data_IF_600697497754
#
_entry.id   IF_600697497754
#
_cell.length_a   1.000
_cell.length_b   1.000
_cell.length_c   1.000
_cell.angle_alpha   90.00
_cell.angle_beta   90.00
_cell.angle_gamma   90.00
#
_symmetry.space_group_name_H-M   'P 1'
#
loop_
_entity.id
_entity.type
_entity.pdbx_description
1 polymer ?
#
# COMPACT_ATOMS: atom_id res chain seq x y z
N UNK A 1 -12.48 -14.09 6.01
CA UNK A 1 -12.15 -12.69 6.34
C UNK A 1 -10.77 -13.11 5.57
N UNK A 2 -11.33 -12.02 4.40
CA UNK A 2 -10.23 -11.67 3.14
C UNK A 2 -8.96 -11.60 3.65
N UNK A 3 -8.05 -11.98 2.58
CA UNK A 3 -6.39 -11.59 2.81
C UNK A 3 -6.49 -10.28 2.31
N UNK A 4 -5.68 -9.54 2.41
CA UNK A 4 -5.76 -8.42 2.17
C UNK A 4 -4.47 -8.38 1.21
N UNK A 5 -4.74 -8.06 -0.10
CA UNK A 5 -4.36 -8.20 -1.51
C UNK A 5 -3.32 -7.75 -1.22
N UNK A 6 -1.65 -8.05 -1.46
CA UNK A 6 -0.79 -7.77 -1.68
C UNK A 6 -0.49 -6.77 -2.37
N UNK A 7 0.14 -5.32 -1.53
CA UNK A 7 0.04 -4.02 -2.26
C UNK A 7 0.84 -4.06 -3.51
N UNK A 8 0.15 -3.62 -4.71
CA UNK A 8 1.29 -3.56 -5.82
C UNK A 8 2.16 -2.39 -5.95
N UNK A 9 3.46 -3.04 -6.01
CA UNK A 9 4.79 -2.00 -5.73
C UNK A 9 4.53 -1.04 -7.57
N UNK A 10 3.95 0.02 -7.84
CA UNK A 10 3.65 0.83 -8.08
C UNK A 10 4.96 1.82 -8.61
N UNK A 11 5.60 2.15 -7.56
CA UNK A 11 6.58 3.23 -7.45
C UNK A 11 8.32 2.65 -8.28
N UNK A 12 8.65 1.06 -8.10
CA UNK A 12 9.38 0.93 -9.19
C UNK A 12 9.00 0.44 -10.50
N UNK A 13 7.78 0.28 -10.65
CA UNK A 13 7.33 0.06 -12.21
C UNK A 13 7.44 1.44 -12.89
N UNK A 14 6.87 2.42 -12.09
CA UNK A 14 6.62 3.46 -12.42
C UNK A 14 8.30 4.51 -12.78
N UNK A 15 9.65 3.75 -12.37
CA UNK A 15 10.72 4.40 -12.33
C UNK A 15 11.20 3.52 -13.80
N UNK A 16 10.64 2.56 -14.00
CA UNK A 16 11.42 1.77 -14.71
C UNK A 16 10.61 2.48 -15.75
N UNK A 17 9.31 2.64 -16.01
CA UNK A 17 8.40 3.00 -17.00
C UNK A 17 8.73 4.51 -17.58
N UNK A 18 9.47 5.49 -16.55
CA UNK A 18 9.94 6.55 -16.74
C UNK A 18 11.23 6.52 -17.76
N UNK A 19 11.83 5.78 -17.09
CA UNK A 19 13.90 5.55 -17.78
C UNK A 19 13.25 4.98 -19.43
N UNK A 20 11.95 3.98 -19.45
CA UNK A 20 11.63 3.70 -20.76
C UNK A 20 11.04 4.90 -22.01
N UNK A 21 10.52 5.43 -21.02
CA UNK A 21 9.74 7.37 -21.77
C UNK A 21 10.69 7.82 -22.42
N UNK A 22 12.17 7.89 -21.52
CA UNK A 22 12.81 8.78 -22.11
C UNK A 22 14.28 7.73 -22.40
N UNK A 23 14.39 6.52 -22.93
CA UNK A 23 15.17 5.82 -23.12
C UNK A 23 16.16 6.34 -24.44
N UNK A 24 15.51 7.50 -25.51
CA UNK A 24 16.16 7.75 -26.53
C UNK A 24 17.51 8.94 -26.09
N UNK A 25 17.05 9.07 -24.77
CA UNK A 25 18.01 10.52 -24.58
C UNK A 25 18.73 10.00 -23.20
N UNK A 26 19.10 8.70 -22.95
CA UNK A 26 18.92 7.89 -21.57
C UNK A 26 20.38 8.46 -21.11
N UNK A 27 21.41 8.46 -22.08
CA UNK A 27 22.63 8.93 -21.97
C UNK A 27 23.36 10.40 -21.56
N UNK A 28 22.28 11.04 -21.55
CA UNK A 28 22.32 12.55 -21.32
C UNK A 28 21.37 12.54 -19.64
N UNK A 29 20.67 11.53 -19.16
CA UNK A 29 20.10 11.64 -17.55
C UNK A 29 20.47 10.49 -16.92
N UNK A 30 20.58 11.26 -15.82
CA UNK A 30 20.78 10.68 -14.46
C UNK A 30 19.97 10.17 -13.73
N UNK A 31 19.77 9.04 -13.24
CA UNK A 31 18.49 8.58 -12.52
C UNK A 31 18.62 8.19 -11.21
N UNK A 32 18.14 9.10 -10.39
CA UNK A 32 18.44 8.64 -8.45
C UNK A 32 17.33 8.43 -8.35
N UNK A 33 16.30 7.04 -8.02
CA UNK A 33 15.21 6.78 -7.71
C UNK A 33 15.80 7.12 -5.93
N UNK A 34 14.58 7.28 -5.22
CA UNK A 34 14.04 7.25 -3.64
C UNK A 34 15.33 8.62 -2.94
N UNK A 35 15.69 9.73 -3.59
CA UNK A 35 16.48 10.57 -3.32
C UNK A 35 16.44 11.14 -1.95
N UNK A 36 16.98 10.95 -0.28
CA UNK A 36 16.64 11.33 0.27
C UNK A 36 16.98 12.86 0.66
N UNK A 37 16.37 14.19 1.01
CA UNK A 37 16.35 14.82 1.44
C UNK A 37 17.09 15.46 2.76
N UNK A 38 16.12 14.58 3.76
CA UNK A 38 17.46 14.69 4.78
C UNK A 38 17.62 13.25 5.79
N UNK A 39 17.76 13.85 6.79
CA UNK A 39 18.20 12.32 7.42
C UNK A 39 16.56 11.51 8.35
N UNK A 40 16.02 12.24 8.08
CA UNK A 40 14.45 11.89 8.35
C UNK A 40 13.97 11.61 6.98
N UNK A 41 12.93 10.67 6.52
CA UNK A 41 13.07 10.06 5.36
C UNK A 41 11.82 11.19 4.32
N UNK A 42 12.15 12.57 4.55
CA UNK A 42 11.55 13.56 3.67
C UNK A 42 12.67 12.81 2.00
N UNK A 43 11.95 12.41 0.83
CA UNK A 43 12.11 11.39 0.20
C UNK A 43 11.40 12.58 -1.32
N UNK A 44 12.33 12.86 -2.12
CA UNK A 44 11.68 12.79 -3.64
C UNK A 44 11.55 10.82 -4.44
N UNK A 45 10.77 11.24 -4.96
CA UNK A 45 10.51 9.59 -5.67
C UNK A 45 11.26 9.60 -6.77
N UNK A 46 11.34 10.20 -7.52
CA UNK A 46 12.64 10.45 -8.52
C UNK A 46 13.31 11.43 -9.05
N UNK A 47 14.79 11.75 -8.76
CA UNK A 47 15.45 12.97 -9.14
C UNK A 47 16.07 12.52 -10.53
N UNK A 48 15.54 13.34 -11.22
CA UNK A 48 16.60 12.99 -12.82
C UNK A 48 17.46 14.84 -13.32
N UNK A 49 18.88 14.34 -12.99
CA UNK A 49 19.45 15.16 -13.48
C UNK A 49 20.03 15.34 -14.70
N UNK A 50 19.64 16.41 -15.49
CA UNK A 50 20.20 16.49 -17.25
C UNK A 50 21.76 16.78 -17.13
N UNK A 51 22.68 16.55 -17.90
CA UNK A 51 24.01 16.81 -18.15
C UNK A 51 23.76 18.35 -18.63
N UNK A 52 24.53 19.26 -18.65
CA UNK A 52 24.66 20.02 -19.34
C UNK A 52 24.51 20.70 -20.80
N UNK A 53 24.27 19.54 -21.44
CA UNK A 53 24.52 19.35 -22.95
C UNK A 53 24.05 20.86 -24.01
N UNK A 54 24.70 21.87 -23.97
CA UNK A 54 24.05 23.00 -24.59
C UNK A 54 23.29 22.93 -25.68
N UNK A 55 22.10 22.72 -25.98
CA UNK A 55 20.56 22.56 -27.30
C UNK A 55 20.69 21.24 -27.23
N UNK A 56 20.65 20.16 -26.69
CA UNK A 56 19.81 19.25 -26.51
C UNK A 56 18.41 18.77 -26.09
N UNK A 57 17.29 18.89 -26.66
CA UNK A 57 16.01 19.02 -26.15
C UNK A 57 15.69 17.58 -26.33
N UNK A 58 15.13 17.10 -24.97
CA UNK A 58 14.45 15.54 -24.58
C UNK A 58 13.15 15.76 -25.51
N UNK A 59 13.51 14.22 -26.61
CA UNK A 59 12.42 14.23 -27.51
C UNK A 59 10.71 13.92 -27.33
N UNK A 60 10.73 13.28 -26.05
CA UNK A 60 9.71 12.92 -25.64
C UNK A 60 8.78 14.16 -24.65
N UNK A 61 7.75 14.40 -24.72
CA UNK A 61 6.85 16.00 -24.92
C UNK A 61 7.10 15.87 -23.17
N UNK A 62 7.14 14.95 -22.47
CA UNK A 62 6.86 14.88 -21.11
C UNK A 62 8.53 15.80 -20.73
N UNK A 63 9.42 15.03 -21.25
CA UNK A 63 10.45 16.26 -20.89
C UNK A 63 11.27 17.22 -21.91
N UNK A 64 10.04 17.66 -22.46
CA UNK A 64 10.27 19.24 -23.12
C UNK A 64 10.38 20.07 -21.43
N UNK A 65 10.09 19.89 -20.20
CA UNK A 65 9.96 21.14 -19.42
C UNK A 65 11.09 21.29 -18.73
N UNK A 66 11.68 19.65 -18.96
CA UNK A 66 13.04 19.16 -17.92
C UNK A 66 14.25 20.56 -18.15
N UNK A 67 14.90 20.41 -17.40
CA UNK A 67 16.37 21.47 -16.83
C UNK A 67 17.28 20.97 -16.90
N UNK A 68 17.90 21.29 -15.95
CA UNK A 68 19.12 20.46 -15.31
C UNK A 68 18.62 19.20 -14.77
N UNK A 69 17.86 20.35 -12.95
CA UNK A 69 17.18 19.76 -12.09
C UNK A 69 15.95 19.16 -12.48
N UNK A 70 15.63 17.64 -12.25
CA UNK A 70 14.32 17.62 -12.36
C UNK A 70 13.65 16.74 -11.22
N UNK A 71 12.60 17.35 -10.54
CA UNK A 71 12.07 16.38 -9.18
C UNK A 71 10.63 16.02 -9.82
N UNK A 72 10.55 14.39 -9.71
CA UNK A 72 9.36 13.78 -10.11
C UNK A 72 8.72 13.74 -8.95
N UNK A 73 7.78 12.97 -8.97
CA UNK A 73 6.78 12.85 -7.74
C UNK A 73 5.69 11.89 -8.62
N UNK A 74 5.61 10.53 -8.01
CA UNK A 74 4.20 9.58 -8.62
C UNK A 74 3.30 9.26 -7.39
N UNK A 75 2.15 9.68 -7.72
CA UNK A 75 0.78 9.22 -6.90
C UNK A 75 -0.04 7.69 -7.83
N UNK A 76 0.17 7.03 -7.12
CA UNK A 76 -0.46 5.48 -7.69
C UNK A 76 -1.88 5.62 -7.82
N UNK A 77 -1.96 4.34 -8.56
CA UNK A 77 -3.88 4.53 -9.02
C UNK A 77 -4.63 4.89 -7.64
N UNK A 78 -4.56 4.30 -6.24
CA UNK A 78 -4.87 4.38 -5.66
C UNK A 78 -4.74 5.42 -4.32
N UNK A 79 -4.00 6.48 -4.88
CA UNK A 79 -3.55 7.49 -3.90
C UNK A 79 -4.35 8.86 -4.89
N UNK A 80 -5.07 9.87 -3.69
CA UNK A 80 -5.12 11.21 -4.20
C UNK A 80 -4.22 12.06 -4.62
N UNK A 81 -4.16 12.79 -5.67
CA UNK A 81 -3.53 14.74 -5.82
C UNK A 81 -4.02 15.32 -4.88
N UNK A 82 -4.05 16.09 -3.74
CA UNK A 82 -4.51 16.95 -3.04
C UNK A 82 -3.30 18.37 -3.37
N UNK A 83 -4.04 19.42 -2.91
CA UNK A 83 -3.02 20.42 -2.76
C UNK A 83 -2.24 20.86 -2.21
N UNK A 84 -2.36 20.15 -1.00
CA UNK A 84 -1.24 19.25 0.11
C UNK A 84 -0.10 18.55 -0.47
N UNK A 85 -0.73 17.82 -0.80
CA UNK A 85 0.84 16.87 -2.32
C UNK A 85 0.97 17.88 -2.79
N UNK A 86 0.76 18.66 -3.61
CA UNK A 86 1.37 19.61 -4.83
C UNK A 86 1.87 20.79 -4.09
N UNK A 87 1.86 21.04 -3.07
CA UNK A 87 2.91 21.99 -2.14
C UNK A 87 4.03 21.08 -1.90
N UNK A 88 4.05 19.58 -0.96
CA UNK A 88 4.46 19.45 -0.57
C UNK A 88 5.86 18.63 -1.75
N UNK A 89 5.47 18.79 -2.77
CA UNK A 89 6.35 18.39 -3.94
C UNK A 89 6.97 19.56 -4.20
N UNK A 90 6.35 20.85 -4.27
CA UNK A 90 6.99 22.04 -4.41
C UNK A 90 8.19 22.60 -3.29
N UNK A 91 7.55 22.12 -2.30
CA UNK A 91 8.65 22.42 -0.58
C UNK A 91 10.10 21.36 -1.17
N UNK A 92 9.74 20.07 -1.70
CA UNK A 92 10.74 19.09 -2.07
C UNK A 92 11.75 19.60 -3.20
N UNK A 93 11.16 20.28 -3.66
CA UNK A 93 12.37 20.98 -4.96
C UNK A 93 13.06 22.34 -4.08
N UNK A 94 12.23 22.68 -3.49
CA UNK A 94 13.15 24.25 -2.88
C UNK A 94 14.23 23.47 -1.68
N UNK A 95 13.58 22.37 -1.11
CA UNK A 95 14.55 21.88 -0.29
C UNK A 95 15.94 21.32 -1.02
N UNK A 96 15.71 20.64 -1.70
CA UNK A 96 16.85 20.45 -2.72
C UNK A 96 17.82 21.66 -3.54
N UNK A 97 16.77 22.82 -3.97
CA UNK A 97 17.84 23.62 -4.19
C UNK A 97 18.60 24.17 -3.31
N UNK A 98 18.09 24.27 -1.61
CA UNK A 98 18.86 24.70 -0.21
C UNK A 98 20.08 23.89 -0.45
N UNK A 99 20.17 22.14 -0.86
CA UNK A 99 21.11 21.17 -0.12
C UNK A 99 23.05 21.48 -1.20
N UNK A 100 22.58 22.58 -2.49
CA UNK A 100 23.93 22.88 -2.21
C UNK A 100 25.01 23.72 -1.18
N UNK A 101 25.98 22.68 -1.81
CA UNK A 101 27.40 23.47 -1.26
C UNK A 101 27.65 24.53 -1.17
N UNK A 102 27.60 25.50 -2.38
CA UNK A 102 27.55 26.77 -2.39
C UNK A 102 26.78 27.52 -2.76
N UNK A 103 26.71 28.71 -2.17
CA UNK A 103 25.17 29.62 -2.62
C UNK A 103 24.98 29.38 -3.87
N UNK A 104 23.33 28.92 -3.94
CA UNK A 104 23.16 28.94 -5.36
C UNK A 104 23.58 28.17 -6.41
N UNK A 105 24.61 26.91 -5.98
CA UNK A 105 25.01 26.21 -6.62
C UNK A 105 24.00 25.03 -7.36
N UNK A 106 22.40 25.38 -6.94
CA UNK A 106 21.39 24.93 -7.48
C UNK A 106 20.74 26.03 -8.14
N UNK A 107 20.65 26.82 -9.33
CA UNK A 107 20.23 27.81 -9.41
C UNK A 107 18.27 27.61 -10.26
N UNK A 108 17.26 28.29 -9.25
CA UNK A 108 16.34 28.00 -9.55
C UNK A 108 15.33 27.97 -11.27
N UNK A 109 16.32 28.58 -12.16
CA UNK A 109 15.69 28.40 -13.03
C UNK A 109 16.05 27.25 -13.74
N UNK A 110 16.91 26.16 -13.27
CA UNK A 110 17.09 25.26 -14.03
C UNK A 110 16.78 23.86 -13.00
N UNK A 111 15.46 24.32 -12.24
CA UNK A 111 14.83 23.25 -11.70
C UNK A 111 13.31 23.26 -12.02
N UNK A 112 12.75 22.10 -12.23
CA UNK A 112 12.04 21.64 -12.17
C UNK A 112 10.71 20.93 -11.52
N UNK A 113 9.49 20.85 -11.50
CA UNK A 113 8.70 19.60 -10.74
C UNK A 113 8.05 18.76 -11.71
N UNK A 114 7.98 17.85 -11.86
CA UNK A 114 6.95 16.85 -12.76
C UNK A 114 6.15 15.85 -11.74
N UNK A 115 4.82 16.33 -11.80
CA UNK A 115 3.95 14.87 -10.84
C UNK A 115 3.19 14.37 -11.53
N UNK A 116 3.26 13.03 -11.51
CA UNK A 116 2.30 12.00 -12.74
C UNK A 116 1.29 11.55 -11.82
N UNK A 117 0.09 11.39 -12.50
CA UNK A 117 -0.57 10.80 -11.64
C UNK A 117 -1.37 9.55 -12.77
N UNK A 118 -2.35 9.00 -12.40
CA UNK A 118 -3.45 8.08 -13.59
C UNK A 118 -4.45 9.12 -13.79
N UNK A 119 -5.32 9.58 -12.97
CA UNK A 119 -6.44 10.06 -13.50
C UNK A 119 -6.54 11.62 -13.33
N UNK A 120 -7.13 12.27 -14.13
CA UNK A 120 -7.73 14.13 -13.91
C UNK A 120 -7.84 14.59 -12.37
N UNK A 121 -6.85 15.37 -11.84
CA UNK A 121 -6.87 16.00 -10.63
C UNK A 121 -7.57 17.23 -10.69
N UNK A 122 -8.96 16.78 -10.63
CA UNK A 122 -10.27 17.91 -11.14
C UNK A 122 -10.29 19.19 -9.76
N UNK A 123 -10.03 18.89 -8.91
CA UNK A 123 -10.14 19.31 -7.30
C UNK A 123 -9.12 20.10 -7.57
N UNK A 124 -7.91 19.44 -7.68
CA UNK A 124 -6.44 20.09 -7.25
C UNK A 124 -6.50 21.27 -8.95
N UNK A 125 -6.93 21.29 -9.57
CA UNK A 125 -6.86 21.94 -10.63
C UNK A 125 -8.03 23.38 -10.50
N UNK A 126 -9.47 23.15 -10.09
CA UNK A 126 -10.41 23.86 -9.13
C UNK A 126 -9.55 24.49 -8.20
N UNK A 127 -8.78 24.26 -7.03
CA UNK A 127 -8.22 24.99 -6.25
C UNK A 127 -6.83 26.13 -6.68
N UNK A 128 -6.09 25.39 -7.73
CA UNK A 128 -5.08 26.31 -8.01
C UNK A 128 -5.65 26.84 -8.78
N UNK A 129 -6.27 26.95 -9.75
CA UNK A 129 -7.27 28.52 -10.38
C UNK A 129 -7.69 29.08 -9.39
N UNK A 130 -8.10 28.61 -8.48
CA UNK A 130 -8.80 29.67 -7.15
C UNK A 130 -7.48 30.50 -6.76
N UNK A 131 -6.66 30.32 -6.88
CA UNK A 131 -5.12 30.06 -6.17
C UNK A 131 -4.40 31.49 -7.21
N UNK A 132 -4.84 31.74 -8.26
CA UNK A 132 -4.85 32.21 -9.76
C UNK A 132 -3.44 31.67 -10.11
N UNK A 133 -3.19 30.14 -10.20
CA UNK A 133 -2.21 29.57 -11.38
C UNK A 133 -2.96 29.56 -12.48
N UNK A 134 -2.34 29.47 -13.86
CA UNK A 134 -2.98 29.27 -14.81
C UNK A 134 -2.40 27.76 -15.12
N UNK A 135 -3.47 27.25 -15.22
CA UNK A 135 -3.10 25.64 -16.16
C UNK A 135 -3.61 25.21 -17.78
N UNK A 136 -2.14 25.45 -18.27
CA UNK A 136 -2.27 25.38 -19.56
C UNK A 136 -2.31 23.54 -20.01
N UNK A 137 -3.11 22.91 -21.05
CA UNK A 137 -2.83 22.02 -21.62
C UNK A 137 -2.15 22.08 -22.29
N UNK A 138 -0.37 21.97 -22.58
CA UNK A 138 0.58 21.63 -23.03
C UNK A 138 0.14 20.54 -24.00
N UNK A 139 0.71 19.60 -24.11
CA UNK A 139 0.28 18.63 -25.20
C UNK A 139 -0.89 17.63 -24.04
N UNK A 140 -1.24 16.57 -24.99
CA UNK A 140 -2.37 15.28 -24.33
C UNK A 140 -1.82 15.09 -23.30
N UNK A 141 -2.98 15.02 -21.93
CA UNK A 141 -2.82 14.98 -21.20
C UNK A 141 -1.28 15.58 -20.04
N UNK A 142 -0.59 16.66 -20.36
CA UNK A 142 0.28 16.98 -19.75
C UNK A 142 0.05 18.54 -19.47
N UNK A 143 0.05 18.52 -18.23
CA UNK A 143 -0.51 20.38 -17.69
C UNK A 143 0.23 20.98 -17.41
N UNK A 144 0.93 22.41 -17.47
CA UNK A 144 1.85 22.69 -17.24
C UNK A 144 1.02 24.24 -16.46
N UNK A 145 1.68 24.00 -14.83
CA UNK A 145 0.90 24.97 -13.77
C UNK A 145 1.90 26.30 -14.02
N UNK A 146 1.28 27.66 -14.17
CA UNK A 146 1.93 28.89 -14.42
C UNK A 146 1.48 29.44 -12.81
N UNK A 147 2.93 30.63 -13.03
CA UNK A 147 3.16 31.81 -11.62
C UNK A 147 3.37 31.10 -10.49
N UNK A 148 4.16 29.94 -11.14
CA UNK A 148 5.40 29.22 -9.47
C UNK A 148 6.88 29.84 -9.69
N UNK A 149 7.87 29.52 -8.99
CA UNK A 149 9.44 29.83 -9.18
C UNK A 149 9.69 29.02 -9.82
N UNK A 150 9.21 28.13 -10.29
CA UNK A 150 10.31 27.24 -11.45
C UNK A 150 8.95 26.41 -11.73
N UNK A 151 9.28 26.05 -13.28
CA UNK A 151 8.36 25.23 -14.26
C UNK A 151 7.86 24.25 -13.45
N UNK A 152 6.57 24.28 -13.83
CA UNK A 152 6.13 23.03 -13.15
C UNK A 152 4.92 21.89 -14.08
N UNK A 153 4.96 20.65 -13.97
CA UNK A 153 3.77 20.04 -14.83
C UNK A 153 2.90 18.92 -13.91
N UNK A 154 1.59 18.61 -14.51
CA UNK A 154 1.19 17.49 -13.80
C UNK A 154 0.86 16.27 -15.06
N UNK A 155 1.37 15.33 -15.50
CA UNK A 155 1.17 14.27 -16.16
C UNK A 155 -0.20 13.36 -15.77
N UNK A 156 -1.12 13.72 -16.66
CA UNK A 156 -2.31 12.51 -16.35
C UNK A 156 -2.21 11.75 -17.64
N UNK A 157 -1.63 10.33 -16.67
CA UNK A 157 -1.28 9.67 -17.85
C UNK A 157 -2.53 8.65 -18.30
N UNK A 158 -3.56 8.47 -18.32
CA UNK A 158 -4.83 7.97 -19.18
C UNK A 158 -5.03 9.04 -20.07
N UNK A 159 -4.69 10.24 -19.97
CA UNK A 159 -5.29 11.61 -20.96
C UNK A 159 -3.87 11.28 -21.90
N UNK A 160 -2.52 10.74 -21.79
CA UNK A 160 -1.32 10.96 -22.57
C UNK A 160 -1.64 9.94 -23.78
N UNK A 161 -1.33 10.67 -25.27
CA UNK A 161 -1.19 10.25 -25.98
C UNK A 161 -0.57 8.65 -26.21
N UNK A 162 -1.33 7.31 -26.87
CA UNK A 162 -0.75 6.46 -26.76
C UNK A 162 0.39 6.05 -27.82
N UNK A 163 1.00 6.91 -28.91
CA UNK A 163 2.00 6.50 -29.23
C UNK A 163 2.92 7.62 -28.16
N UNK A 164 4.48 6.86 -28.47
CA UNK A 164 5.40 8.01 -26.94
C UNK A 164 5.15 7.43 -25.76
N UNK A 165 4.02 7.20 -25.26
CA UNK A 165 3.39 6.79 -23.68
C UNK A 165 3.19 5.60 -23.20
N UNK A 166 3.52 4.46 -24.04
CA UNK A 166 2.92 3.12 -23.88
C UNK A 166 3.01 2.24 -22.20
N UNK A 167 4.56 2.65 -22.02
CA UNK A 167 5.09 2.40 -20.68
C UNK A 167 4.22 3.01 -19.71
N UNK A 168 3.92 4.54 -19.73
CA UNK A 168 3.21 5.00 -18.48
C UNK A 168 1.90 4.57 -18.69
N UNK A 169 0.90 4.26 -20.06
CA UNK A 169 -0.22 3.92 -20.03
C UNK A 169 -0.54 2.49 -19.33
N UNK A 170 -0.03 1.82 -19.40
CA UNK A 170 -0.13 0.29 -18.53
C UNK A 170 0.24 0.64 -17.50
N UNK A 171 0.92 1.84 -16.20
CA UNK A 171 0.83 1.47 -15.28
C UNK A 171 -0.53 2.72 -14.64
N UNK A 172 -1.59 1.46 -14.75
CA UNK A 172 -3.21 1.99 -14.90
C UNK A 172 -3.95 0.87 -13.85
N UNK A 173 -5.01 1.34 -12.79
CA UNK A 173 -5.40 -0.15 -12.12
C UNK A 173 -6.56 -0.66 -13.31
N UNK A 174 -6.75 0.03 -14.01
CA UNK A 174 -7.79 -0.32 -15.38
C UNK A 174 -6.84 -0.23 -16.81
N UNK A 175 -5.83 -0.56 -16.76
CA UNK A 175 -5.59 -0.67 -18.46
C UNK A 175 -6.07 -0.91 -19.46
N UNK A 176 -6.28 -0.45 -20.74
CA UNK A 176 -6.65 -1.17 -21.88
C UNK A 176 -6.50 -2.04 -22.55
N UNK A 177 -6.82 -2.51 -23.22
CA UNK A 177 -6.30 -3.76 -24.14
C UNK A 177 -5.38 -3.38 -25.02
N UNK A 178 -5.61 -2.57 -26.17
CA UNK A 178 -4.91 -2.12 -26.76
C UNK A 178 -3.60 -1.22 -26.53
N UNK A 179 -3.55 -0.95 -25.11
CA UNK A 179 -2.29 0.06 -24.50
C UNK A 179 -1.10 -1.14 -23.59
N UNK A 180 -2.02 -2.25 -23.15
CA UNK A 180 -1.07 -3.09 -23.00
C UNK A 180 -0.57 -3.96 -24.21
N UNK A 181 -1.34 -4.23 -25.28
CA UNK A 181 -1.00 -4.76 -26.81
C UNK A 181 0.44 -3.86 -27.25
N UNK A 182 -0.30 -2.76 -27.35
CA UNK A 182 0.84 -1.98 -27.71
C UNK A 182 1.99 -2.22 -27.24
N UNK A 183 2.20 -1.99 -25.57
CA UNK A 183 3.22 -1.98 -24.96
C UNK A 183 4.36 -3.37 -25.08
N UNK A 184 3.59 -4.39 -25.21
CA UNK A 184 4.22 -5.63 -25.39
C UNK A 184 4.91 -5.74 -26.71
N UNK A 185 4.14 -4.95 -27.57
CA UNK A 185 4.75 -5.26 -29.08
C UNK A 185 6.24 -4.27 -29.13
N UNK A 186 6.58 -2.98 -28.35
CA UNK A 186 7.30 -2.48 -27.89
C UNK A 186 8.10 -3.03 -27.34
N UNK A 187 8.88 -3.73 -26.70
CA UNK A 187 9.12 -4.30 -25.48
C UNK A 187 9.84 -5.58 -26.68
N UNK A 188 9.55 -5.99 -27.59
CA UNK A 188 9.90 -7.14 -28.31
C UNK A 188 11.25 -6.38 -29.12
N UNK A 189 11.68 -5.14 -29.27
CA UNK A 189 12.75 -4.39 -29.78
C UNK A 189 13.80 -4.30 -28.15
N UNK A 190 13.54 -4.19 -27.36
CA UNK A 190 14.62 -3.56 -26.43
C UNK A 190 15.16 -5.39 -26.50
N UNK A 191 16.77 -4.62 -25.90
CA UNK A 191 17.48 -5.75 -26.16
C UNK A 191 18.73 -5.53 -24.95
N UNK A 192 18.66 -4.33 -24.07
CA UNK A 192 19.69 -4.18 -23.07
C UNK A 192 19.23 -4.54 -22.10
N UNK A 193 20.14 -5.27 -21.13
CA UNK A 193 19.90 -5.71 -19.38
C UNK A 193 18.77 -4.56 -19.02
N UNK A 194 19.62 -3.18 -19.43
CA UNK A 194 18.80 -2.16 -18.56
C UNK A 194 17.35 -2.20 -18.60
N UNK A 195 17.32 -2.16 -20.11
CA UNK A 195 15.18 -2.33 -20.87
C UNK A 195 14.99 -3.08 -20.65
N UNK A 196 15.07 -4.07 -20.47
CA UNK A 196 14.59 -5.56 -19.93
C UNK A 196 14.23 -5.51 -18.67
N UNK A 197 15.27 -5.19 -17.27
CA UNK A 197 14.78 -4.78 -16.17
C UNK A 197 13.90 -4.17 -16.13
N UNK A 198 13.55 -2.87 -16.51
CA UNK A 198 12.50 -1.93 -16.64
C UNK A 198 10.96 -2.51 -17.12
N UNK A 199 11.44 -3.50 -18.41
CA UNK A 199 10.03 -3.73 -18.97
C UNK A 199 9.58 -4.95 -17.58
N UNK A 200 10.33 -5.68 -17.35
CA UNK A 200 9.85 -6.25 -16.13
C UNK A 200 9.20 -5.80 -15.45
N UNK A 201 10.04 -4.83 -14.52
CA UNK A 201 9.38 -3.85 -13.11
C UNK A 201 7.47 -3.65 -13.86
N UNK A 202 7.77 -2.66 -15.06
CA UNK A 202 6.50 -2.14 -15.86
C UNK A 202 5.05 -4.00 -15.50
N UNK A 203 6.08 -4.57 -16.63
CA UNK A 203 5.04 -5.15 -16.29
C UNK A 203 4.47 -6.11 -15.19
N UNK A 204 5.51 -6.12 -14.14
CA UNK A 204 4.74 -6.84 -12.67
C UNK A 204 3.85 -5.87 -11.94
N UNK A 205 3.77 -4.56 -12.24
CA UNK A 205 2.50 -3.96 -11.95
C UNK A 205 1.40 -3.90 -12.29
N UNK A 206 2.05 -4.04 -13.83
CA UNK A 206 0.43 -3.85 -14.67
C UNK A 206 -0.50 -4.91 -14.35
N UNK A 207 0.15 -6.64 -14.84
CA UNK A 207 -0.26 -7.86 -14.41
C UNK A 207 -0.92 -7.99 -13.22
N UNK A 208 -0.10 -7.34 -12.33
CA UNK A 208 -0.85 -7.37 -10.93
C UNK A 208 -2.48 -6.54 -10.92
N UNK A 209 -2.61 -5.55 -11.70
CA UNK A 209 -3.31 -4.55 -11.23
C UNK A 209 -4.76 -5.18 -12.52
N UNK A 210 -4.30 -5.72 -13.59
CA UNK A 210 -5.09 -5.90 -14.50
C UNK A 210 -4.52 -7.52 -15.01
N UNK A 211 -4.27 -8.57 -13.83
CA UNK A 211 -4.74 -9.81 -14.33
C UNK A 211 -5.14 -10.58 -15.32
N UNK A 212 -6.80 -10.36 -15.23
CA UNK A 212 -7.53 -11.02 -16.06
C UNK A 212 -7.98 -10.36 -17.19
N UNK A 213 -7.26 -8.90 -17.63
CA UNK A 213 -6.86 -8.54 -18.77
C UNK A 213 -5.84 -9.15 -19.42
N UNK A 214 -4.53 -9.92 -19.01
CA UNK A 214 -3.64 -10.35 -19.49
C UNK A 214 -3.73 -11.64 -19.60
N UNK A 215 -4.13 -12.25 -19.22
CA UNK A 215 -4.90 -13.70 -19.04
C UNK A 215 -6.25 -13.76 -20.37
N UNK A 216 -6.64 -12.89 -20.84
CA UNK A 216 -7.23 -12.47 -22.18
C UNK A 216 -6.54 -12.54 -22.76
N UNK A 217 -5.71 -11.53 -23.12
CA UNK A 217 -4.30 -11.09 -24.31
C UNK A 217 -3.59 -12.10 -24.56
N UNK A 218 -3.28 -13.01 -23.25
CA UNK A 218 -2.33 -14.57 -23.61
C UNK A 218 -3.13 -15.57 -24.56
N UNK A 219 -4.43 -15.84 -24.20
CA UNK A 219 -5.11 -16.70 -24.60
C UNK A 219 -5.44 -16.52 -26.36
N UNK A 220 -5.63 -14.94 -26.72
CA UNK A 220 -6.04 -14.25 -27.74
C UNK A 220 -4.57 -14.79 -29.29
N UNK A 221 -3.15 -14.04 -28.61
CA UNK A 221 -2.08 -14.48 -29.11
C UNK A 221 -1.51 -15.52 -29.38
N UNK A 222 -0.92 -15.86 -30.60
CA UNK A 222 -0.21 -17.33 -30.57
C UNK A 222 1.20 -16.68 -30.71
N UNK A 223 1.73 -15.29 -30.35
CA UNK A 223 2.81 -14.08 -30.47
C UNK A 223 3.44 -14.01 -29.29
N UNK A 224 2.21 -15.17 -28.10
CA UNK A 224 2.70 -14.92 -26.66
C UNK A 224 3.94 -16.29 -25.83
N UNK A 225 4.11 -17.04 -27.06
CA UNK A 225 4.55 -18.36 -26.40
C UNK A 225 6.18 -18.18 -25.52
N UNK A 226 6.72 -17.33 -26.09
CA UNK A 226 8.14 -16.95 -25.32
C UNK A 226 7.28 -15.71 -24.00
N UNK A 227 6.64 -14.88 -23.87
CA UNK A 227 6.23 -14.36 -23.01
C UNK A 227 5.11 -15.25 -22.30
N UNK A 228 4.65 -15.66 -22.56
CA UNK A 228 4.09 -17.29 -21.85
C UNK A 228 4.51 -17.37 -20.93
N UNK A 229 5.68 -18.13 -21.19
CA UNK A 229 6.72 -18.76 -20.92
C UNK A 229 7.33 -18.02 -19.72
N UNK A 230 7.93 -16.91 -20.32
CA UNK A 230 8.36 -15.66 -19.45
C UNK A 230 7.31 -15.56 -17.58
N UNK A 231 6.39 -15.39 -18.51
CA UNK A 231 5.37 -15.07 -17.40
C UNK A 231 4.62 -15.88 -16.33
N UNK A 232 4.84 -17.38 -17.05
CA UNK A 232 4.21 -18.48 -16.24
C UNK A 232 5.80 -18.88 -14.86
N UNK A 233 6.91 -18.91 -15.41
CA UNK A 233 7.76 -19.15 -14.34
C UNK A 233 7.63 -17.66 -12.95
N UNK A 234 7.91 -16.45 -13.41
CA UNK A 234 7.74 -15.16 -12.83
C UNK A 234 6.49 -15.40 -11.83
N UNK A 235 5.01 -15.52 -12.49
CA UNK A 235 4.08 -15.54 -11.65
C UNK A 235 4.19 -16.46 -10.70
N UNK A 236 4.41 -18.24 -11.56
CA UNK A 236 4.51 -19.18 -10.84
C UNK A 236 4.90 -19.18 -9.19
N UNK A 237 6.48 -18.29 -9.34
CA UNK A 237 7.35 -17.72 -8.42
C UNK A 237 6.51 -16.97 -7.33
N UNK A 238 5.96 -15.97 -7.76
CA UNK A 238 5.60 -14.60 -7.05
C UNK A 238 3.81 -15.47 -6.29
N UNK A 239 3.12 -16.82 -7.34
CA UNK A 239 2.04 -17.36 -6.87
C UNK A 239 2.24 -18.16 -5.42
N UNK A 240 3.93 -18.80 -5.80
CA UNK A 240 4.06 -19.53 -4.54
C UNK A 240 4.74 -18.66 -3.00
N UNK A 241 5.41 -17.63 -3.72
CA UNK A 241 5.64 -16.41 -2.53
C UNK A 241 4.56 -16.30 -1.86
N UNK A 242 3.21 -15.61 -2.57
CA UNK A 242 2.40 -15.22 -2.00
C UNK A 242 1.56 -15.81 -1.39
N UNK A 243 1.63 -17.27 -2.23
CA UNK A 243 0.64 -18.63 -1.15
C UNK A 243 1.51 -18.83 0.18
N UNK A 244 2.89 -18.96 0.08
CA UNK A 244 4.05 -19.23 1.32
C UNK A 244 3.59 -18.11 2.66
N UNK A 245 3.32 -16.94 1.65
CA UNK A 245 2.99 -15.65 2.85
C UNK A 245 1.88 -15.56 3.60
N UNK A 246 0.93 -16.20 2.86
CA UNK A 246 -0.69 -16.41 3.27
C UNK A 246 -1.14 -17.94 3.99
N UNK A 247 -0.19 -18.38 3.95
CA UNK A 247 -0.27 -19.70 4.62
C UNK A 247 0.43 -19.26 5.99
N UNK A 248 1.74 -18.76 5.86
CA UNK A 248 2.49 -18.14 7.22
C UNK A 248 1.01 -17.81 8.32
N UNK A 249 0.48 -16.33 7.34
CA UNK A 249 -0.47 -15.60 8.48
C UNK A 249 -1.18 -15.78 8.43
N UNK A 250 -2.12 -16.94 8.00
CA UNK A 250 -3.23 -17.65 8.05
C UNK A 250 -2.48 -18.40 9.33
N UNK A 251 -2.22 -19.03 9.46
CA UNK A 251 -1.24 -20.34 10.63
C UNK A 251 -0.86 -19.26 11.93
N UNK A 252 -0.72 -17.85 12.16
CA UNK A 252 -0.43 -17.50 13.20
C UNK A 252 -1.81 -16.99 13.67
N UNK A 253 -2.51 -16.14 12.70
CA UNK A 253 -4.05 -15.60 13.06
C UNK A 253 -4.70 -16.61 13.40
N UNK A 254 -4.87 -18.15 13.00
CA UNK A 254 -5.51 -18.72 13.60
C UNK A 254 -4.95 -19.36 14.78
N UNK A 255 -3.43 -19.39 15.12
CA UNK A 255 -3.03 -19.98 16.68
C UNK A 255 -3.69 -19.02 17.83
N UNK A 256 -3.61 -17.03 17.46
CA UNK A 256 -3.73 -16.39 17.93
C UNK A 256 -5.67 -16.01 18.43
N UNK A 257 -6.09 -16.44 17.32
CA UNK A 257 -7.78 -16.25 17.19
C UNK A 257 -7.98 -17.70 18.31
N UNK A 258 -7.35 -18.59 18.43
CA UNK A 258 -7.68 -20.48 19.24
C UNK A 258 -6.97 -19.92 20.28
N UNK A 259 -6.00 -19.30 20.67
CA UNK A 259 -5.62 -18.84 22.12
C UNK A 259 -6.68 -18.22 22.48
N UNK A 260 -7.01 -16.86 22.00
CA UNK A 260 -8.11 -16.07 22.53
C UNK A 260 -9.31 -16.57 23.18
N UNK A 261 -9.72 -17.54 22.06
CA UNK A 261 -10.72 -18.11 22.01
C UNK A 261 -10.66 -19.15 23.26
N UNK A 262 -9.42 -20.33 23.39
CA UNK A 262 -9.44 -21.25 24.54
C UNK A 262 -8.66 -20.12 26.13
N UNK A 263 -8.35 -19.89 26.17
CA UNK A 263 -8.38 -18.37 27.00
C UNK A 263 -9.54 -17.65 27.84
N UNK A 264 -10.90 -17.15 26.84
CA UNK A 264 -11.99 -16.84 27.40
C UNK A 264 -12.57 -18.12 27.65
N UNK A 265 -13.21 -18.78 27.11
CA UNK A 265 -13.89 -20.56 27.37
C UNK A 265 -13.25 -20.89 28.44
N UNK A 266 -11.93 -20.67 28.86
CA UNK A 266 -11.34 -21.41 30.02
C UNK A 266 -11.56 -20.22 31.35
N UNK A 267 -11.67 -19.01 31.17
CA UNK A 267 -11.51 -17.77 32.26
C UNK A 267 -13.53 -18.04 32.22
N UNK A 268 -14.03 -18.35 31.44
CA UNK A 268 -15.61 -18.32 31.94
C UNK A 268 -16.11 -19.49 32.56
N UNK A 269 -15.42 -20.52 32.22
CA UNK A 269 -15.86 -21.78 33.08
C UNK A 269 -14.96 -21.60 34.41
N UNK A 270 -14.12 -21.38 34.82
CA UNK A 270 -13.65 -21.34 35.64
C UNK A 270 -14.12 -20.18 36.77
N UNK A 271 -14.28 -19.30 35.77
CA UNK A 271 -15.38 -18.32 36.93
C UNK A 271 -16.79 -19.19 37.40
N UNK A 272 -17.83 -19.83 36.56
CA UNK A 272 -18.80 -20.32 36.68
C UNK A 272 -18.38 -21.57 37.95
N UNK A 273 -17.60 -21.99 37.71
CA UNK A 273 -17.15 -23.45 38.68
C UNK A 273 -16.63 -22.91 39.99
N UNK A 274 -15.51 -21.78 40.13
CA UNK A 274 -15.46 -20.66 41.17
C UNK A 274 -16.66 -20.21 41.75
N UNK A 275 -17.82 -19.99 41.07
CA UNK A 275 -18.64 -19.04 41.88
C UNK A 275 -19.87 -19.97 42.34
N UNK A 276 -19.97 -21.03 42.17
CA UNK A 276 -20.71 -22.27 42.28
C UNK A 276 -20.13 -23.26 43.93
N UNK A 277 -18.96 -23.33 43.34
CA UNK A 277 -17.91 -23.81 44.54
C UNK A 277 -18.39 -22.68 45.89
N UNK A 278 -18.00 -21.65 45.89
CA UNK A 278 -17.59 -20.11 46.57
C UNK A 278 -19.56 -20.13 47.23
N UNK A 279 -20.53 -20.55 46.28
CA UNK A 279 -21.56 -19.90 47.54
C UNK A 279 -22.27 -21.42 48.08
N UNK A 280 -21.58 -22.47 47.60
CA UNK A 280 -21.73 -23.79 47.99
C UNK A 280 -21.24 -23.89 49.70
N UNK A 281 -19.72 -23.33 49.65
CA UNK A 281 -18.96 -22.83 51.28
C UNK A 281 -19.58 -22.31 51.82
N UNK A 282 -20.05 -20.56 50.86
CA UNK A 282 -20.69 -20.09 51.82
C UNK A 282 -21.84 -20.39 52.64
N UNK A 283 -22.68 -21.00 51.87
CA UNK A 283 -24.19 -21.71 52.13
C UNK A 283 -23.45 -22.71 53.40
N UNK A 284 -22.94 -23.23 53.39
CA UNK A 284 -22.30 -24.69 54.58
C UNK A 284 -21.83 -23.82 55.40
N UNK A 285 -20.72 -22.71 55.90
CA UNK A 285 -20.14 -21.49 56.60
C UNK A 285 -21.26 -21.28 57.67
N UNK A 286 -22.24 -20.88 56.50
CA UNK A 286 -23.24 -19.96 57.35
C UNK A 286 -24.11 -21.43 57.92
N UNK A 287 -24.67 -22.26 57.52
CA UNK A 287 -25.54 -23.62 58.58
C UNK A 287 -24.09 -23.75 59.85
N UNK A 288 -23.41 -23.80 59.46
CA UNK A 288 -22.85 -24.25 60.81
C UNK A 288 -22.05 -23.36 61.98
N UNK A 289 -22.68 -21.58 61.23
CA UNK A 289 -22.65 -20.80 62.58
C UNK A 289 -23.87 -20.70 63.01
N UNK A 290 -24.96 -21.30 63.02
CA UNK A 290 -26.05 -20.93 63.00
C UNK A 290 -26.56 -21.89 63.81
N UNK A 291 -25.79 -23.43 63.86
CA UNK A 291 -25.55 -24.55 64.92
C UNK A 291 -24.60 -23.93 65.80
N UNK A 292 -23.98 -23.77 65.49
CA UNK A 292 -22.75 -22.97 66.46
C UNK A 292 -23.41 -21.89 67.66
N UNK A 293 -24.37 -21.13 67.08
CA UNK A 293 -25.15 -20.00 67.92
C UNK A 293 -26.19 -20.65 68.54
N UNK A 294 -26.58 -21.87 68.40
CA UNK A 294 -27.39 -22.76 68.98
C UNK A 294 -28.96 -23.09 68.98
N UNK A 295 -29.09 -22.33 67.23
CA UNK A 295 -30.13 -23.07 66.26
C UNK A 295 -30.18 -24.72 65.84
N UNK A 296 -31.39 -24.82 66.37
CA UNK A 296 -31.86 -26.41 65.84
C UNK A 296 -31.63 -26.95 64.44
N UNK A 297 -31.02 -27.91 64.34
CA UNK A 297 -31.25 -28.41 62.88
C UNK A 297 -32.89 -28.17 61.82
N UNK A 298 -33.62 -28.22 62.23
CA UNK A 298 -35.00 -28.10 61.89
C UNK A 298 -35.14 -26.62 61.93
N UNK A 299 -34.73 -25.76 62.55
CA UNK A 299 -34.88 -24.18 62.39
C UNK A 299 -34.13 -23.52 61.47
N UNK A 300 -32.80 -23.86 61.21
CA UNK A 300 -31.80 -23.72 60.10
C UNK A 300 -32.27 -24.35 58.81
N UNK A 301 -33.00 -25.27 58.74
CA UNK A 301 -33.28 -25.75 56.92
C UNK A 301 -33.92 -25.09 56.62
N UNK A 302 -35.20 -24.78 58.08
CA UNK A 302 -36.35 -23.63 57.24
C UNK A 302 -35.73 -22.18 57.07
N UNK A 303 -34.96 -21.61 57.85
CA UNK A 303 -34.12 -20.51 57.62
C UNK A 303 -33.12 -20.61 56.08
N UNK A 304 -32.63 -21.35 55.57
CA UNK A 304 -31.85 -21.69 54.92
C UNK A 304 -32.67 -21.97 53.70
N UNK A 305 -33.84 -22.71 53.46
CA UNK A 305 -34.61 -23.11 52.54
C UNK A 305 -34.23 -24.86 51.86
N UNK A 306 -32.94 -25.38 52.63
CA UNK A 306 -32.25 -26.61 52.16
C UNK A 306 -33.24 -27.89 53.30
N UNK A 307 -32.92 -28.69 52.80
CA UNK A 307 -33.62 -30.09 53.68
C UNK A 307 -32.63 -30.64 55.04
N UNK A 308 -33.41 -31.10 55.99
CA UNK A 308 -33.17 -31.27 57.16
C UNK A 308 -32.02 -32.61 57.14
N UNK A 309 -31.81 -33.24 55.95
CA UNK A 309 -30.52 -34.27 55.34
C UNK A 309 -29.19 -33.42 55.34
N UNK A 310 -29.53 -32.37 54.40
CA UNK A 310 -28.94 -31.53 53.73
C UNK A 310 -27.87 -31.07 55.17
N UNK A 311 -28.71 -30.42 55.68
CA UNK A 311 -28.24 -29.18 56.65
C UNK A 311 -27.59 -30.36 57.74
N UNK A 312 -27.97 -31.46 57.95
CA UNK A 312 -27.11 -32.95 58.92
C UNK A 312 -25.73 -33.25 58.36
N UNK A 313 -25.74 -33.28 56.63
CA UNK A 313 -24.80 -33.83 56.16
C UNK A 313 -23.17 -32.50 56.31
N UNK A 314 -24.00 -31.31 56.29
CA UNK A 314 -22.95 -30.43 56.30
C UNK A 314 -22.83 -30.05 57.47
N UNK A 315 -23.04 -30.35 58.47
CA UNK A 315 -22.79 -30.42 59.56
C UNK A 315 -22.10 -31.36 60.25
N UNK A 316 -22.21 -32.35 59.97
CA UNK A 316 -20.89 -33.67 59.90
C UNK A 316 -19.74 -33.61 58.74
N UNK A 317 -19.77 -32.42 58.07
CA UNK A 317 -18.74 -32.42 57.60
C UNK A 317 -18.73 -32.78 56.27
N UNK A 318 -19.73 -33.58 55.74
CA UNK A 318 -19.82 -34.31 54.78
C UNK A 318 -20.15 -33.50 53.50
N UNK A 319 -19.23 -33.51 52.02
CA UNK A 319 -19.47 -32.45 50.96
C UNK A 319 -21.02 -32.91 50.58
N UNK A 320 -22.26 -32.03 50.06
CA UNK A 320 -23.20 -32.33 48.79
C UNK A 320 -22.71 -32.89 47.88
N UNK A 321 -22.92 -33.86 47.37
CA UNK A 321 -22.94 -34.04 46.11
C UNK A 321 -23.99 -33.38 44.98
N UNK A 322 -23.47 -32.26 44.04
CA UNK A 322 -24.11 -31.21 43.42
C UNK A 322 -24.36 -32.11 42.49
N UNK A 323 -26.21 -32.33 42.37
CA UNK A 323 -26.54 -32.96 41.25
C UNK A 323 -26.82 -31.89 40.03
#
# INVERSE_FOLDING_TARGET
MGETPEKIQWHPAFYAATELELQEDIEHLEFTREYNLSKEPIRIDLLIIKEPNRGMKIKNEIGHIMRQYNVIEYKSPEDNLTIDDFYKTIGYACLYKGYGKHVDQIPIEELTVSIFRESYPRKLFLTLAQQGHKIEEKYAGIYYICNLPFPVQIVVMKQLRREGHKSLKVLSAKAKKEDVKGFLKETEELCSPREKQNVDAVLQASVRANYELYEEIRRESTMCEALRELMKDEIEKDVNAAKKIAIKEGREQGIAEGRAKGIAEGRAEGRAEGRTEGRAEGEANIIRIMNKNGLSPELIATSTGKSIEDVNLILEGRELELV
#
